data_IF_052187901600
#
_entry.id   IF_052187901600
#
_cell.length_a   1.000
_cell.length_b   1.000
_cell.length_c   1.000
_cell.angle_alpha   90.00
_cell.angle_beta   90.00
_cell.angle_gamma   90.00
#
_symmetry.space_group_name_H-M   'P 1'
#
loop_
_entity.id
_entity.type
_entity.pdbx_description
1 polymer ?
#
# COMPACT_ATOMS: atom_id res chain seq x y z
N UNK A 1 7.63 -14.70 3.68
CA UNK A 1 8.83 -15.19 2.13
C UNK A 1 8.44 -15.04 1.40
N UNK A 2 9.77 -13.98 1.10
CA UNK A 2 9.22 -13.29 -0.49
C UNK A 2 10.26 -13.81 -1.44
N UNK A 3 9.20 -14.84 -2.33
CA UNK A 3 9.65 -15.58 -3.61
C UNK A 3 9.91 -14.45 -4.60
N UNK A 4 11.53 -14.40 -4.60
CA UNK A 4 12.02 -14.08 -6.13
C UNK A 4 11.89 -14.69 -7.57
N UNK A 5 11.27 -14.59 -7.85
CA UNK A 5 11.76 -15.69 -8.80
C UNK A 5 12.25 -14.79 -10.20
N UNK A 6 13.63 -15.74 -10.11
CA UNK A 6 14.58 -15.21 -11.22
C UNK A 6 14.30 -16.25 -12.65
N UNK A 7 14.19 -15.38 -13.66
CA UNK A 7 14.49 -15.35 -15.00
C UNK A 7 16.04 -15.19 -14.96
N UNK A 8 17.05 -16.53 -15.16
CA UNK A 8 18.12 -16.63 -15.49
C UNK A 8 18.20 -16.15 -17.38
N UNK A 9 18.84 -15.15 -17.81
CA UNK A 9 19.01 -15.43 -19.31
C UNK A 9 20.73 -14.86 -18.60
N UNK A 10 21.30 -16.22 -18.54
CA UNK A 10 22.20 -16.32 -19.20
C UNK A 10 23.40 -15.85 -20.17
N UNK A 11 24.05 -14.44 -19.90
CA UNK A 11 24.27 -13.79 -20.52
C UNK A 11 25.83 -13.64 -19.84
N UNK A 12 27.11 -13.85 -20.17
CA UNK A 12 28.20 -13.55 -19.68
C UNK A 12 28.56 -12.45 -18.91
N UNK A 13 29.55 -12.58 -18.01
CA UNK A 13 29.31 -11.73 -16.33
C UNK A 13 29.52 -10.52 -16.99
N UNK A 14 28.29 -9.83 -17.40
CA UNK A 14 28.31 -8.53 -17.60
C UNK A 14 27.30 -7.90 -16.60
N UNK A 15 28.05 -7.13 -15.62
CA UNK A 15 27.46 -6.25 -14.50
C UNK A 15 25.70 -5.92 -14.96
N UNK A 16 24.81 -6.69 -14.22
CA UNK A 16 23.45 -5.93 -14.04
C UNK A 16 23.30 -4.89 -13.61
N UNK A 17 22.96 -3.56 -14.03
CA UNK A 17 22.46 -2.25 -13.41
C UNK A 17 21.52 -2.53 -12.00
N UNK A 18 20.61 -3.43 -11.96
CA UNK A 18 20.28 -3.79 -10.86
C UNK A 18 20.77 -4.77 -10.54
N UNK A 19 20.97 -5.56 -9.31
CA UNK A 19 21.51 -6.87 -8.66
C UNK A 19 21.07 -6.97 -6.87
N UNK A 20 20.52 -8.13 -6.82
CA UNK A 20 20.66 -8.14 -5.51
C UNK A 20 21.75 -8.84 -4.38
N UNK A 21 22.02 -7.46 -3.50
CA UNK A 21 22.84 -7.30 -2.79
C UNK A 21 22.32 -7.38 -1.08
N UNK A 22 23.00 -8.20 -0.38
CA UNK A 22 22.70 -8.08 1.07
C UNK A 22 21.23 -8.13 1.25
N UNK A 23 20.61 -8.85 0.66
CA UNK A 23 18.91 -9.42 1.04
C UNK A 23 17.98 -8.29 0.43
N UNK A 24 18.78 -6.73 -0.61
CA UNK A 24 18.10 -6.15 -1.04
C UNK A 24 18.38 -5.75 -2.85
N UNK A 25 16.82 -5.13 -3.04
CA UNK A 25 17.67 -4.60 -4.53
C UNK A 25 18.69 -3.58 -4.49
N UNK A 26 19.70 -3.13 -5.08
CA UNK A 26 20.59 -1.73 -5.59
C UNK A 26 21.12 -1.68 -6.75
N UNK A 27 21.02 -0.44 -7.36
CA UNK A 27 21.97 0.13 -8.49
C UNK A 27 23.43 0.50 -8.15
N UNK A 28 24.18 -0.20 -7.98
CA UNK A 28 25.70 -0.11 -7.75
C UNK A 28 25.84 1.65 -8.81
N UNK A 29 25.75 1.33 -9.72
CA UNK A 29 26.42 2.52 -10.27
C UNK A 29 25.73 4.13 -9.65
N UNK A 30 24.24 3.86 -9.40
CA UNK A 30 23.85 5.19 -8.19
C UNK A 30 24.13 5.32 -7.28
N UNK A 31 24.59 4.29 -6.62
CA UNK A 31 24.87 3.69 -5.52
C UNK A 31 23.54 4.17 -4.35
N UNK A 32 22.78 3.55 -5.10
CA UNK A 32 20.85 3.90 -4.34
C UNK A 32 20.01 1.99 -3.85
N UNK A 33 19.85 2.17 -3.23
CA UNK A 33 18.84 0.95 -2.67
C UNK A 33 16.95 1.12 -3.12
N UNK A 34 16.44 -0.08 -2.96
CA UNK A 34 15.28 0.27 -3.38
C UNK A 34 14.72 -0.72 -2.17
N UNK A 35 13.50 -0.31 -1.67
CA UNK A 35 13.30 -0.39 -0.70
C UNK A 35 13.71 -1.29 0.81
N UNK A 36 15.10 -0.87 0.67
CA UNK A 36 16.29 -1.14 1.75
C UNK A 36 15.54 -2.42 3.42
N UNK A 37 15.79 -2.97 3.63
CA UNK A 37 15.47 -4.05 4.61
C UNK A 37 16.45 -3.47 6.28
N UNK A 38 17.77 -2.40 5.30
CA UNK A 38 18.39 -1.61 6.54
C UNK A 38 18.69 -0.11 6.14
N UNK A 39 18.89 0.37 7.69
CA UNK A 39 19.86 1.63 7.03
C UNK A 39 20.04 1.91 5.86
N UNK A 40 20.14 2.71 4.94
CA UNK A 40 21.26 3.02 3.69
C UNK A 40 21.65 4.52 3.94
N UNK A 41 22.91 4.99 2.80
CA UNK A 41 22.69 6.44 2.75
C UNK A 41 21.70 6.98 1.57
N UNK A 42 21.36 6.22 0.20
CA UNK A 42 19.84 6.59 0.02
C UNK A 42 19.42 5.01 -0.49
N UNK A 43 17.88 5.73 -0.25
CA UNK A 43 16.64 4.83 -0.18
C UNK A 43 15.97 5.12 -1.97
N UNK A 44 15.57 4.65 -2.36
CA UNK A 44 14.08 4.86 -3.53
C UNK A 44 13.28 4.12 -2.45
N UNK A 45 11.98 4.21 -2.70
CA UNK A 45 10.66 3.70 -1.44
C UNK A 45 9.36 3.64 -2.95
N UNK A 46 9.39 2.48 -3.20
CA UNK A 46 8.57 2.38 -3.78
C UNK A 46 6.69 2.44 -3.60
N UNK A 47 6.85 2.51 -2.26
CA UNK A 47 5.23 3.02 -1.91
C UNK A 47 5.27 2.74 0.12
N UNK A 48 4.37 3.25 0.42
CA UNK A 48 4.27 3.65 2.34
C UNK A 48 4.36 2.55 3.01
N UNK A 49 4.09 1.46 2.80
CA UNK A 49 3.72 0.23 3.48
C UNK A 49 5.15 0.04 4.31
N UNK A 50 4.74 -0.49 5.35
CA UNK A 50 5.76 -0.27 6.72
C UNK A 50 7.28 -1.80 6.02
N UNK A 51 7.02 -2.59 4.90
CA UNK A 51 8.18 -3.89 5.08
C UNK A 51 8.89 -3.16 3.43
N UNK A 52 7.88 -1.89 2.82
CA UNK A 52 9.04 -1.34 2.25
C UNK A 52 9.76 0.04 2.34
N UNK A 53 9.61 0.32 4.32
CA UNK A 53 10.58 1.16 4.28
C UNK A 53 11.24 0.73 5.64
N UNK A 54 12.47 1.38 6.16
CA UNK A 54 13.36 1.10 6.96
C UNK A 54 13.52 2.46 7.37
N UNK A 55 13.44 2.98 8.81
CA UNK A 55 13.97 4.02 9.28
C UNK A 55 15.63 4.00 9.41
N UNK A 56 16.46 5.39 9.38
CA UNK A 56 17.53 5.47 9.60
C UNK A 56 18.41 5.91 7.89
N UNK A 57 17.82 5.91 7.34
CA UNK A 57 18.58 5.79 5.95
C UNK A 57 18.83 7.58 5.93
N UNK A 58 19.62 8.08 5.09
CA UNK A 58 20.10 9.45 5.30
C UNK A 58 19.41 10.14 4.35
N UNK A 59 18.91 9.64 3.08
CA UNK A 59 18.16 10.15 2.41
C UNK A 59 17.09 9.50 1.79
N UNK A 60 15.61 9.70 1.67
CA UNK A 60 15.15 8.95 1.19
C UNK A 60 14.55 9.81 -0.52
N UNK A 61 13.84 8.93 -1.40
CA UNK A 61 13.36 9.40 -2.66
C UNK A 61 12.03 8.76 -3.12
N UNK A 62 11.30 9.38 -3.42
CA UNK A 62 10.13 8.40 -3.38
C UNK A 62 8.97 9.72 -4.17
N UNK A 63 7.75 9.12 -4.75
CA UNK A 63 6.66 10.25 -5.09
C UNK A 63 6.40 10.97 -3.81
N UNK A 64 5.43 12.13 -4.17
CA UNK A 64 4.81 12.53 -3.11
C UNK A 64 3.74 12.55 -2.52
N UNK A 65 2.99 11.63 -2.63
CA UNK A 65 1.92 10.94 -2.18
C UNK A 65 2.72 9.94 -1.35
N UNK A 66 3.58 9.15 -1.87
CA UNK A 66 3.85 8.11 -0.76
C UNK A 66 5.22 8.75 0.14
N UNK A 67 5.39 10.02 0.30
CA UNK A 67 6.53 10.72 1.12
C UNK A 67 5.02 11.72 2.26
N UNK A 68 3.95 11.69 1.63
CA UNK A 68 3.25 12.44 2.82
C UNK A 68 2.75 11.24 3.52
N UNK A 69 2.80 9.78 3.23
CA UNK A 69 1.84 8.67 3.69
C UNK A 69 2.95 8.62 4.94
N UNK A 70 4.20 8.28 4.30
CA UNK A 70 5.87 7.80 5.29
C UNK A 70 5.34 9.12 6.35
N UNK A 71 5.51 10.59 5.91
CA UNK A 71 5.39 11.52 7.17
C UNK A 71 4.45 10.85 8.33
N UNK A 72 2.68 11.13 7.80
CA UNK A 72 2.05 10.85 8.64
C UNK A 72 1.96 9.14 9.57
N UNK A 73 3.09 8.60 8.95
CA UNK A 73 3.08 6.91 9.71
C UNK A 73 4.32 7.25 11.00
N UNK A 74 5.48 7.76 10.07
CA UNK A 74 6.55 7.39 10.90
C UNK A 74 7.28 9.49 11.84
N UNK A 75 6.41 10.65 11.43
CA UNK A 75 6.68 11.43 11.86
C UNK A 75 7.67 12.41 10.76
N UNK A 76 7.68 13.67 11.39
CA UNK A 76 8.39 14.61 9.85
C UNK A 76 10.31 14.68 9.93
N UNK A 77 10.44 13.87 10.31
CA UNK A 77 11.87 14.03 11.21
C UNK A 77 12.94 13.24 9.62
N UNK A 78 12.04 12.80 8.46
CA UNK A 78 12.80 11.62 7.97
C UNK A 78 12.92 13.11 6.25
N UNK A 79 14.56 12.62 5.43
CA UNK A 79 14.47 13.84 4.62
C UNK A 79 14.06 13.09 3.49
N UNK A 80 13.07 13.45 2.80
CA UNK A 80 12.37 12.80 1.88
C UNK A 80 12.43 13.59 0.34
N UNK A 81 13.18 13.40 -0.57
CA UNK A 81 13.18 13.72 -1.85
C UNK A 81 12.31 13.37 -2.62
N UNK A 82 11.46 14.07 -3.24
CA UNK A 82 9.66 13.94 -4.04
C UNK A 82 9.90 14.08 -5.61
N UNK A 83 9.03 13.47 -6.37
CA UNK A 83 9.33 13.44 -7.57
C UNK A 83 7.45 13.26 -8.39
N UNK A 84 7.60 13.57 -8.98
CA UNK A 84 5.88 13.47 -9.81
C UNK A 84 6.16 11.95 -11.08
N UNK A 85 5.37 11.17 -10.87
CA UNK A 85 4.73 10.43 -11.87
C UNK A 85 5.50 11.03 -13.25
N UNK A 86 6.47 9.61 -13.73
CA UNK A 86 6.79 9.95 -14.69
C UNK A 86 7.86 11.56 -15.00
N UNK A 87 8.04 11.84 -14.39
CA UNK A 87 9.26 12.91 -13.55
C UNK A 87 10.34 12.17 -13.92
N UNK A 88 11.26 12.53 -14.54
CA UNK A 88 13.23 11.95 -14.87
C UNK A 88 13.63 12.99 -13.83
N UNK A 89 14.84 12.02 -13.07
CA UNK A 89 15.71 12.84 -12.19
C UNK A 89 16.84 11.70 -12.82
N UNK A 90 18.22 12.46 -12.06
CA UNK A 90 19.27 11.91 -12.69
C UNK A 90 20.37 11.70 -11.30
N UNK A 91 20.75 10.26 -11.17
CA UNK A 91 21.77 10.06 -10.47
C UNK A 91 23.02 9.33 -10.92
N UNK A 92 24.19 9.66 -10.81
CA UNK A 92 25.72 9.26 -11.34
C UNK A 92 25.30 8.95 -12.93
N UNK A 93 24.31 9.61 -13.78
CA UNK A 93 24.47 9.33 -15.28
C UNK A 93 23.42 8.30 -15.61
N UNK A 94 22.62 7.93 -14.47
CA UNK A 94 21.57 7.02 -14.48
C UNK A 94 20.15 7.89 -14.84
N UNK A 95 18.94 7.69 -15.60
CA UNK A 95 17.84 8.26 -15.58
C UNK A 95 16.78 7.66 -14.51
N UNK A 96 16.08 7.73 -13.83
CA UNK A 96 15.26 7.25 -13.14
C UNK A 96 14.03 8.24 -13.11
N UNK A 97 12.87 6.98 -12.99
CA UNK A 97 11.77 7.56 -13.16
C UNK A 97 10.70 6.89 -12.22
N UNK A 98 9.97 7.76 -11.26
CA UNK A 98 8.06 6.72 -10.74
C UNK A 98 6.75 6.54 -11.74
N UNK A 99 6.71 5.14 -11.96
CA UNK A 99 5.22 4.97 -12.58
C UNK A 99 4.06 5.07 -12.08
N UNK A 100 2.86 4.65 -11.98
CA UNK A 100 1.76 4.48 -10.80
C UNK A 100 1.91 2.85 -11.61
N UNK A 101 1.57 2.27 -10.13
CA UNK A 101 1.91 0.95 -9.79
C UNK A 101 0.28 0.24 -9.78
N UNK A 102 -0.22 0.99 -9.13
CA UNK A 102 -2.10 0.46 -8.89
C UNK A 102 -2.03 -0.17 -7.61
N UNK A 103 -0.76 -0.01 -6.75
CA UNK A 103 -0.96 -0.73 -5.39
C UNK A 103 -2.10 0.30 -4.58
N UNK A 104 -1.55 1.09 -3.71
CA UNK A 104 -2.06 2.00 -3.14
C UNK A 104 -1.71 3.58 -3.55
N UNK A 105 -2.37 4.71 -3.14
CA UNK A 105 -1.57 5.60 -3.16
C UNK A 105 -0.52 6.40 -3.19
N UNK A 106 0.20 6.75 -4.40
CA UNK A 106 1.56 7.27 -4.40
C UNK A 106 2.35 6.08 -4.91
N UNK A 107 2.03 4.90 -4.81
CA UNK A 107 2.25 3.52 -5.33
C UNK A 107 3.10 3.30 -6.64
N UNK A 108 4.37 2.92 -6.49
CA UNK A 108 5.62 3.41 -7.86
C UNK A 108 5.98 2.08 -8.09
N UNK A 109 5.96 1.57 -9.79
CA UNK A 109 7.26 1.12 -9.94
C UNK A 109 7.88 2.25 -10.61
N UNK A 110 9.28 1.77 -10.43
CA UNK A 110 10.49 2.53 -10.80
C UNK A 110 11.71 2.30 -11.70
N UNK A 111 11.34 3.15 -13.22
CA UNK A 111 12.44 2.98 -14.08
C UNK A 111 13.92 3.57 -14.16
N UNK A 112 14.98 2.47 -14.53
CA UNK A 112 16.26 3.13 -14.48
C UNK A 112 16.58 3.09 -15.85
N UNK A 113 16.86 3.92 -16.65
CA UNK A 113 17.34 3.70 -18.03
C UNK A 113 19.43 4.46 -17.83
N UNK A 114 19.94 3.25 -18.25
CA UNK A 114 21.46 3.19 -18.44
C UNK A 114 21.79 2.66 -19.72
N UNK A 115 23.03 3.57 -20.34
CA UNK A 115 23.05 3.21 -21.61
C UNK A 115 22.37 2.30 -22.21
N UNK A 116 21.04 2.84 -23.21
CA UNK A 116 19.63 2.41 -23.78
C UNK A 116 19.08 1.63 -23.06
N UNK A 117 19.30 0.57 -22.19
CA UNK A 117 18.81 -0.02 -21.25
C UNK A 117 17.86 0.50 -20.62
N UNK A 118 17.02 -0.24 -20.73
CA UNK A 118 15.55 0.24 -19.88
C UNK A 118 15.38 -0.64 -18.29
N UNK A 119 15.66 -0.63 -17.66
CA UNK A 119 15.29 -1.99 -16.27
C UNK A 119 13.66 -0.96 -15.59
N UNK A 120 13.06 -1.80 -15.11
CA UNK A 120 11.96 -1.59 -14.31
C UNK A 120 11.77 -2.94 -12.96
N UNK A 121 11.69 -2.07 -11.87
CA UNK A 121 11.34 -2.70 -10.67
C UNK A 121 9.58 -2.41 -10.33
N UNK A 122 8.76 -3.57 -10.02
CA UNK A 122 7.57 -3.32 -10.17
C UNK A 122 7.11 -2.49 -8.95
N UNK A 123 7.80 -2.80 -7.85
CA UNK A 123 7.08 -2.51 -6.47
C UNK A 123 6.12 -3.53 -6.50
N UNK A 124 5.39 -3.10 -5.36
CA UNK A 124 3.94 -4.08 -4.91
C UNK A 124 2.80 -3.30 -6.40
N UNK A 125 2.35 -4.36 -7.13
CA UNK A 125 1.45 -4.13 -8.12
C UNK A 125 0.06 -4.69 -8.36
N UNK A 126 -0.84 -3.72 -8.44
CA UNK A 126 -2.06 -3.76 -8.66
C UNK A 126 -3.06 -3.66 -9.82
N UNK A 127 -3.56 -4.45 -10.93
CA UNK A 127 -3.85 -4.48 -12.40
C UNK A 127 -5.27 -3.95 -12.24
N UNK A 128 -6.51 -4.59 -11.00
CA UNK A 128 -7.71 -4.04 -10.84
C UNK A 128 -7.87 -2.89 -10.62
N UNK A 129 -8.58 -2.15 -11.05
CA UNK A 129 -9.46 -0.47 -11.19
C UNK A 129 -9.01 -0.41 -9.68
N UNK A 130 -8.69 0.68 -9.05
CA UNK A 130 -8.67 1.63 -8.00
C UNK A 130 -9.03 2.76 -8.09
N UNK A 131 -10.64 3.08 -7.17
CA UNK A 131 -10.53 4.44 -7.41
C UNK A 131 -9.46 5.78 -6.58
N UNK A 132 -8.74 4.83 -5.55
CA UNK A 132 -8.56 5.10 -4.87
C UNK A 132 -6.94 5.65 -4.85
N UNK A 133 -5.81 5.40 -5.90
CA UNK A 133 -4.76 5.55 -6.14
C UNK A 133 -4.37 5.56 -8.11
N UNK A 134 -3.55 6.08 -8.31
CA UNK A 134 -3.24 5.98 -10.61
C UNK A 134 -3.39 4.34 -10.52
N UNK A 135 -3.63 4.38 -11.50
CA UNK A 135 -3.80 2.72 -12.15
C UNK A 135 -2.58 2.60 -12.38
N UNK A 136 -2.57 1.22 -12.76
CA UNK A 136 -1.15 0.29 -13.19
C UNK A 136 -1.31 1.04 -14.57
N UNK A 137 0.51 1.54 -14.84
CA UNK A 137 1.27 2.29 -16.02
C UNK A 137 1.88 1.03 -16.52
N UNK A 138 1.41 0.79 -17.81
CA UNK A 138 2.16 -0.09 -18.57
C UNK A 138 3.64 0.31 -18.98
N UNK A 139 4.69 -0.07 -18.38
CA UNK A 139 5.86 0.73 -19.14
C UNK A 139 7.05 -0.35 -19.67
N UNK A 140 7.21 -0.04 -20.48
CA UNK A 140 7.84 -0.43 -22.04
C UNK A 140 9.05 -0.41 -21.59
N UNK A 141 10.00 -1.89 -20.92
CA UNK A 141 11.54 -1.97 -20.51
C UNK A 141 11.90 -3.23 -21.34
N UNK A 142 12.93 -3.32 -21.02
CA UNK A 142 14.21 -4.70 -21.31
C UNK A 142 14.28 -5.54 -20.27
N UNK A 143 14.40 -5.08 -19.09
CA UNK A 143 14.20 -5.96 -17.68
C UNK A 143 13.18 -5.80 -16.93
N UNK A 144 13.03 -6.57 -16.26
CA UNK A 144 11.72 -6.75 -15.48
C UNK A 144 12.44 -7.33 -14.19
N UNK A 145 11.89 -6.48 -13.10
CA UNK A 145 12.12 -6.99 -11.40
C UNK A 145 10.46 -6.97 -11.45
N UNK A 146 9.87 -8.19 -10.35
CA UNK A 146 8.88 -8.35 -10.35
C UNK A 146 8.61 -9.20 -9.03
N UNK A 147 7.52 -8.31 -8.18
CA UNK A 147 7.30 -9.37 -6.83
C UNK A 147 5.87 -10.11 -7.13
N UNK A 148 5.93 -11.31 -6.95
CA UNK A 148 5.17 -12.39 -7.01
C UNK A 148 4.68 -12.94 -6.22
N UNK A 149 3.78 -12.35 -5.20
CA UNK A 149 2.98 -12.78 -3.98
C UNK A 149 2.14 -13.52 -4.44
N UNK A 150 0.72 -13.04 -5.27
CA UNK A 150 -0.61 -13.61 -5.66
C UNK A 150 0.16 -14.42 -7.32
N UNK A 151 1.24 -15.01 -7.07
CA UNK A 151 1.38 -15.34 -8.80
C UNK A 151 0.68 -16.70 -9.13
N UNK A 152 0.24 -17.69 -7.95
CA UNK A 152 0.00 -18.69 -8.22
C UNK A 152 -1.60 -18.93 -8.86
N UNK A 153 -2.36 -19.50 -10.04
CA UNK A 153 -3.70 -19.60 -10.37
C UNK A 153 -4.59 -20.02 -9.49
N UNK A 154 -4.43 -20.39 -7.71
CA UNK A 154 -5.05 -20.59 -7.23
C UNK A 154 -5.77 -18.70 -6.19
N UNK A 155 -4.96 -17.86 -6.27
CA UNK A 155 -5.58 -16.69 -6.18
C UNK A 155 -6.64 -15.93 -6.80
N UNK A 156 -7.44 -16.24 -6.91
CA UNK A 156 -8.77 -15.34 -7.80
C UNK A 156 -9.26 -14.33 -7.06
N UNK A 157 -9.80 -13.36 -7.33
CA UNK A 157 -10.46 -12.09 -6.62
C UNK A 157 -11.51 -11.55 -7.29
N UNK A 158 -12.69 -11.86 -6.73
CA UNK A 158 -14.01 -11.04 -6.77
C UNK A 158 -13.86 -9.43 -7.23
N UNK A 159 -14.29 -8.92 -8.07
CA UNK A 159 -14.61 -7.66 -8.33
C UNK A 159 -15.05 -7.32 -6.99
N UNK A 160 -14.30 -5.56 -7.01
CA UNK A 160 -14.36 -4.93 -5.60
C UNK A 160 -15.80 -4.30 -5.66
N UNK A 161 -17.06 -4.24 -6.40
CA UNK A 161 -18.12 -3.87 -6.45
C UNK A 161 -19.06 -5.35 -5.89
N UNK A 162 -18.68 -6.37 -6.40
CA UNK A 162 -19.29 -7.74 -5.37
C UNK A 162 -19.11 -7.41 -4.20
N UNK A 163 -17.60 -7.65 -3.87
CA UNK A 163 -17.00 -7.90 -2.97
C UNK A 163 -17.69 -6.30 -1.76
N UNK A 164 -17.90 -5.21 -1.97
CA UNK A 164 -18.68 -4.32 -1.71
C UNK A 164 -20.34 -4.36 -0.80
N UNK A 165 -21.38 -4.91 -1.62
CA UNK A 165 -22.08 -5.21 -1.88
C UNK A 165 -22.34 -6.53 -0.91
N UNK A 166 -21.54 -6.88 -0.83
CA UNK A 166 -21.28 -8.53 0.33
C UNK A 166 -21.41 -8.33 1.72
N UNK A 167 -20.25 -7.15 1.57
CA UNK A 167 -20.18 -6.16 3.05
C UNK A 167 -21.34 -5.52 3.71
N UNK A 168 -21.96 -4.93 2.67
CA UNK A 168 -22.92 -4.12 2.88
C UNK A 168 -24.31 -5.17 3.66
N UNK A 169 -24.53 -6.11 2.41
CA UNK A 169 -25.47 -6.81 2.77
C UNK A 169 -25.28 -7.92 4.60
N UNK A 170 -23.79 -7.68 4.36
CA UNK A 170 -23.27 -8.76 5.85
C UNK A 170 -23.72 -8.05 6.93
N UNK A 171 -23.75 -7.02 6.78
CA UNK A 171 -24.05 -5.91 8.07
C UNK A 171 -25.30 -5.54 7.91
N UNK A 172 -26.17 -6.07 6.96
CA UNK A 172 -27.87 -5.39 6.77
C UNK A 172 -28.84 -6.46 7.27
N UNK A 173 -28.21 -8.07 7.32
CA UNK A 173 -28.39 -9.04 7.76
C UNK A 173 -28.39 -9.37 9.34
N UNK A 174 -27.54 -8.35 10.12
CA UNK A 174 -27.34 -8.55 11.56
C UNK A 174 -27.09 -7.36 12.28
N UNK A 175 -28.32 -6.26 11.92
CA UNK A 175 -28.55 -4.90 12.47
C UNK A 175 -28.74 -4.67 13.84
N UNK A 176 -28.93 -5.92 14.30
CA UNK A 176 -28.37 -5.66 16.06
C UNK A 176 -26.59 -6.02 16.43
N UNK A 177 -25.87 -6.19 15.56
CA UNK A 177 -25.10 -6.47 16.00
C UNK A 177 -23.47 -5.31 15.18
N UNK A 178 -22.94 -5.04 16.05
CA UNK A 178 -21.59 -4.80 15.65
C UNK A 178 -20.88 -5.71 14.49
N UNK A 179 -20.51 -4.64 13.29
CA UNK A 179 -19.71 -5.60 12.63
C UNK A 179 -18.34 -5.11 12.67
N UNK A 180 -17.51 -6.01 12.63
CA UNK A 180 -15.76 -5.63 13.04
C UNK A 180 -15.03 -6.22 11.24
N UNK A 181 -14.60 -5.50 10.76
CA UNK A 181 -13.84 -5.84 9.46
C UNK A 181 -12.39 -5.31 9.67
N UNK A 182 -11.52 -6.26 9.91
CA UNK A 182 -10.60 -6.47 10.34
C UNK A 182 -9.04 -6.44 8.11
N UNK A 183 -8.56 -5.10 8.11
CA UNK A 183 -8.27 -4.45 6.85
C UNK A 183 -6.93 -3.76 7.12
N UNK A 184 -5.79 -4.16 6.46
CA UNK A 184 -4.78 -3.14 6.82
C UNK A 184 -5.34 -1.74 6.80
N UNK A 185 -4.38 -0.84 7.45
CA UNK A 185 -4.73 0.51 8.13
C UNK A 185 -4.37 1.56 6.53
N UNK A 186 -3.49 1.14 5.65
CA UNK A 186 -2.97 2.16 4.66
C UNK A 186 -3.41 0.91 3.23
N UNK A 187 -3.74 1.79 2.37
CA UNK A 187 -4.58 1.44 1.53
C UNK A 187 -5.62 0.44 1.18
N UNK A 188 -5.74 -0.73 1.68
CA UNK A 188 -7.26 -1.63 1.90
C UNK A 188 -8.31 -0.69 2.50
N UNK A 189 -7.95 -0.56 3.62
CA UNK A 189 -9.44 0.37 4.27
C UNK A 189 -9.81 1.53 3.69
N UNK A 190 -8.64 2.23 2.74
CA UNK A 190 -9.24 3.88 2.10
C UNK A 190 -9.93 3.10 1.01
N UNK A 191 -9.83 2.03 0.06
CA UNK A 191 -10.02 1.22 -0.62
C UNK A 191 -11.56 0.83 -0.32
N UNK A 192 -11.82 0.04 0.39
CA UNK A 192 -13.17 -0.27 0.78
C UNK A 192 -13.92 0.51 1.43
N UNK A 193 -13.41 2.08 1.94
CA UNK A 193 -14.56 3.33 2.08
C UNK A 193 -14.93 3.35 1.07
N UNK A 194 -13.97 3.69 -0.28
CA UNK A 194 -14.53 4.50 -1.24
C UNK A 194 -15.47 3.40 -2.20
N UNK A 195 -15.38 2.28 -2.33
CA UNK A 195 -16.44 0.96 -2.41
C UNK A 195 -17.52 0.88 -1.80
N UNK A 196 -17.70 0.93 -0.60
CA UNK A 196 -18.82 0.79 0.38
C UNK A 196 -19.28 2.18 0.22
N UNK A 197 -19.13 3.51 -0.19
CA UNK A 197 -19.77 4.73 -0.26
C UNK A 197 -20.59 4.35 -1.77
N UNK A 198 -20.37 3.34 -2.54
CA UNK A 198 -21.13 3.56 -3.93
C UNK A 198 -22.25 1.95 -3.67
N UNK A 199 -22.32 1.56 -2.53
CA UNK A 199 -23.11 0.55 -1.60
C UNK A 199 -24.97 0.92 -1.29
N UNK A 200 -25.43 0.22 -0.74
CA UNK A 200 -26.64 1.34 -0.26
C UNK A 200 -26.39 1.15 1.07
N UNK A 201 -25.60 0.61 1.95
CA UNK A 201 -24.87 0.99 3.06
C UNK A 201 -25.25 2.61 3.71
N UNK A 202 -25.86 2.73 4.94
CA UNK A 202 -26.34 3.65 5.57
C UNK A 202 -25.72 4.05 6.86
N UNK A 203 -25.57 2.63 7.34
CA UNK A 203 -25.10 2.95 8.60
C UNK A 203 -23.63 3.42 9.55
N UNK A 204 -23.39 3.58 10.44
CA UNK A 204 -22.30 4.45 10.88
C UNK A 204 -21.03 3.35 10.49
N UNK A 205 -20.21 4.27 10.14
CA UNK A 205 -18.50 3.83 10.00
C UNK A 205 -17.73 4.51 10.94
N UNK A 206 -16.98 3.38 11.79
CA UNK A 206 -16.68 3.88 12.38
C UNK A 206 -14.63 3.09 12.25
N UNK A 207 -13.44 3.48 12.52
CA UNK A 207 -12.03 3.46 12.11
C UNK A 207 -11.56 3.37 13.18
N UNK A 208 -10.19 2.61 13.48
CA UNK A 208 -9.55 2.60 14.90
C UNK A 208 -8.72 3.91 14.54
N UNK A 209 -7.99 4.40 14.66
CA UNK A 209 -7.02 6.05 15.24
C UNK A 209 -5.98 5.81 14.11
N UNK A 210 -5.06 4.67 13.79
CA UNK A 210 -4.43 4.26 12.83
C UNK A 210 -4.97 4.06 11.40
N UNK A 211 -6.27 3.63 11.30
CA UNK A 211 -7.00 3.80 9.81
C UNK A 211 -7.36 5.38 9.32
N UNK A 212 -8.11 6.00 10.76
CA UNK A 212 -8.20 7.46 10.79
C UNK A 212 -7.36 8.25 9.92
N UNK A 213 -6.25 7.87 10.89
CA UNK A 213 -5.09 9.04 10.05
C UNK A 213 -4.74 8.80 8.76
N UNK A 214 -4.63 7.75 8.23
CA UNK A 214 -4.73 7.68 6.72
C UNK A 214 -5.89 7.60 6.35
N UNK A 215 -6.81 7.75 6.76
CA UNK A 215 -8.17 8.07 5.67
C UNK A 215 -7.99 10.13 5.60
N UNK A 216 -7.74 10.62 6.85
CA UNK A 216 -7.28 12.11 6.93
C UNK A 216 -6.26 12.52 5.69
N UNK A 217 -5.07 11.17 5.42
CA UNK A 217 -3.96 12.03 4.46
C UNK A 217 -4.86 11.85 2.94
N UNK A 218 -5.45 10.73 2.97
CA UNK A 218 -6.62 10.35 1.43
C UNK A 218 -7.60 11.39 0.95
N UNK A 219 -8.07 12.41 2.23
CA UNK A 219 -8.77 13.65 1.63
C UNK A 219 -7.89 14.89 1.31
N UNK A 220 -6.99 14.60 2.12
CA UNK A 220 -6.21 15.52 2.03
C UNK A 220 -5.39 15.65 0.82
N UNK A 221 -5.20 15.10 0.10
CA UNK A 221 -4.96 14.27 -1.45
C UNK A 221 -5.63 14.18 -2.07
N UNK A 222 -6.92 14.67 -2.08
CA UNK A 222 -7.76 14.69 -2.50
C UNK A 222 -8.86 13.48 -3.08
N UNK A 223 -8.92 12.44 -2.76
CA UNK A 223 -9.33 10.69 -2.79
C UNK A 223 -10.59 10.92 -1.98
N UNK A 224 -11.37 10.86 -2.79
CA UNK A 224 -13.18 10.59 -2.06
C UNK A 224 -13.03 9.39 -1.73
N UNK A 225 -12.86 9.14 -0.51
CA UNK A 225 -13.77 8.18 0.25
C UNK A 225 -14.82 8.54 1.62
N UNK A 226 -15.20 6.98 1.95
CA UNK A 226 -16.66 8.03 2.96
C UNK A 226 -15.97 8.45 4.43
N UNK A 227 -16.57 9.25 5.07
CA UNK A 227 -16.33 9.55 6.67
C UNK A 227 -16.21 8.74 7.60
N UNK A 228 -15.59 8.43 7.93
CA UNK A 228 -15.60 7.06 9.30
C UNK A 228 -15.03 8.19 10.74
N UNK A 229 -16.25 7.72 11.25
CA UNK A 229 -15.75 8.27 13.11
C UNK A 229 -14.89 7.79 14.35
N UNK A 230 -13.82 8.40 14.12
CA UNK A 230 -12.58 7.96 15.25
C UNK A 230 -12.64 7.11 16.27
N UNK A 231 -12.87 6.05 16.60
CA UNK A 231 -13.04 5.31 18.26
C UNK A 231 -11.78 5.71 19.16
N UNK A 232 -12.21 6.27 19.62
CA UNK A 232 -12.02 6.91 21.21
C UNK A 232 -11.75 5.88 21.73
N UNK A 233 -10.67 5.76 22.67
CA UNK A 233 -9.98 4.36 23.12
C UNK A 233 -11.26 4.42 24.76
N UNK A 234 -12.12 4.83 24.86
CA UNK A 234 -12.79 4.90 26.38
C UNK A 234 -14.10 4.65 26.01
N UNK A 235 -13.85 3.40 27.42
CA UNK A 235 -15.54 2.66 28.10
C UNK A 235 -16.62 2.86 27.04
N UNK A 236 -17.43 1.59 26.54
CA UNK A 236 -18.93 1.05 26.57
C UNK A 236 -18.93 1.76 25.13
N UNK A 237 -18.87 0.98 24.30
CA UNK A 237 -19.73 1.03 23.25
C UNK A 237 -20.81 0.64 22.90
N UNK A 238 -21.57 0.58 23.45
CA UNK A 238 -23.11 0.66 23.47
C UNK A 238 -23.88 0.33 22.51
N UNK A 239 -22.95 2.10 21.56
CA UNK A 239 -24.15 2.63 20.49
C UNK A 239 -23.89 2.18 19.23
N UNK A 240 -23.21 1.15 18.72
CA UNK A 240 -23.03 0.82 17.58
C UNK A 240 -23.71 -0.44 16.78
N UNK A 241 -24.80 -0.73 17.29
CA UNK A 241 -25.32 -1.80 16.31
C UNK A 241 -25.57 -1.31 14.89
N UNK A 242 -25.37 -2.20 14.10
CA UNK A 242 -25.94 -1.97 13.13
C UNK A 242 -24.85 -1.03 11.98
N UNK A 243 -23.58 -0.86 13.06
CA UNK A 243 -22.42 -0.16 13.06
C UNK A 243 -20.86 -0.81 12.04
N UNK A 244 -20.56 -0.08 11.00
CA UNK A 244 -19.25 -0.83 10.75
C UNK A 244 -17.97 -0.39 11.42
N UNK A 245 -17.05 -1.32 11.72
CA UNK A 245 -16.17 -0.34 12.20
C UNK A 245 -14.41 -1.19 11.81
N UNK A 246 -13.74 -0.52 11.34
CA UNK A 246 -12.46 -0.99 10.52
C UNK A 246 -11.63 -0.48 11.64
N UNK A 247 -10.65 -1.87 11.50
CA UNK A 247 -9.69 -2.29 12.36
C UNK A 247 -8.60 -3.33 11.47
N UNK A 248 -7.50 -2.49 12.05
CA UNK A 248 -5.77 -3.51 11.67
C UNK A 248 -6.20 -5.27 12.21
N UNK A 249 -5.42 -5.67 11.22
CA UNK A 249 -5.43 -7.21 11.88
C UNK A 249 -4.71 -7.52 12.97
N UNK A 250 -3.94 -6.87 13.33
CA UNK A 250 -3.38 -6.88 14.45
C UNK A 250 -4.36 -6.97 15.58
N UNK A 251 -5.53 -6.20 15.72
CA UNK A 251 -6.75 -6.56 17.05
C UNK A 251 -7.47 -7.48 16.71
N UNK A 252 -7.81 -8.24 16.02
CA UNK A 252 -8.04 -9.34 15.44
C UNK A 252 -8.20 -10.50 16.40
N UNK A 253 -7.55 -10.59 17.51
CA UNK A 253 -6.83 -11.37 18.64
C UNK A 253 -6.69 -10.53 19.98
N UNK A 254 -6.82 -11.07 20.97
CA UNK A 254 -6.97 -9.80 22.45
C UNK A 254 -7.83 -9.67 22.73
N UNK A 255 -7.40 -8.37 24.11
CA UNK A 255 -7.99 -8.29 25.13
C UNK A 255 -9.15 -6.89 23.99
N UNK A 256 -8.72 -6.38 23.08
CA UNK A 256 -8.99 -5.34 22.36
C UNK A 256 -10.93 -5.51 22.28
N UNK A 257 -11.35 -6.96 21.12
CA UNK A 257 -12.06 -7.46 21.11
C UNK A 257 -13.70 -7.41 22.14
N UNK A 258 -12.76 -7.42 23.27
CA UNK A 258 -14.03 -7.22 25.11
C UNK A 258 -14.30 -6.46 25.21
N UNK A 259 -13.73 -4.83 24.28
CA UNK A 259 -14.45 -3.67 24.13
C UNK A 259 -15.79 -3.36 23.83
N UNK A 260 -16.01 -4.16 22.78
CA UNK A 260 -17.65 -4.44 22.14
C UNK A 260 -18.26 -5.82 22.31
N UNK A 261 -19.91 -5.81 22.43
CA UNK A 261 -20.55 -6.22 22.60
C UNK A 261 -21.43 -6.70 21.67
N UNK A 262 -22.09 -7.69 21.52
CA UNK A 262 -22.80 -8.48 20.38
C UNK A 262 -21.84 -8.29 18.91
N UNK A 263 -20.95 -8.71 18.58
CA UNK A 263 -20.36 -8.51 17.46
C UNK A 263 -20.43 -9.66 16.71
N UNK A 264 -19.93 -9.26 15.19
CA UNK A 264 -19.93 -10.22 14.04
C UNK A 264 -18.14 -10.09 13.43
N UNK A 265 -17.25 -10.51 12.71
CA UNK A 265 -15.91 -10.25 12.31
C UNK A 265 -16.13 -11.14 11.16
N UNK A 266 -15.32 -10.18 10.38
CA UNK A 266 -14.46 -10.91 9.06
C UNK A 266 -13.37 -9.89 9.11
N UNK A 267 -12.55 -10.62 8.10
CA UNK A 267 -11.64 -10.08 7.30
C UNK A 267 -11.18 -9.74 5.66
N UNK A 268 -10.92 -8.28 5.36
CA UNK A 268 -10.86 -8.42 4.07
C UNK A 268 -9.03 -8.41 4.03
N UNK A 269 -9.00 -9.59 3.41
CA UNK A 269 -7.67 -9.87 3.22
C UNK A 269 -7.18 -9.59 2.14
N UNK A 270 -6.18 -9.92 2.15
CA UNK A 270 -5.33 -9.82 0.48
C UNK A 270 -5.72 -9.41 -0.65
#
# INVERSE_FOLDING_TARGET
MNFIVRYLVLRNKQEYLIRYKDGNLYCELADIWIDPSKPVKKALITHAHFDHFTFGCEEYISTKETAILLKERVGDNIKIKTFEYGEEFKINGINISFHPSGHILGSSQIRFIFAEEKWLISGDFKLQKDQTCKQYEIVKTDYLISECTFGLPIFKWDESNKIANDISKWINNSPEKTSLLFCYSLGKAQRLLNEISQTNFKGNIYSHGSIHKMNNSYRELGIDIKDTIKIENKKKIDVLKGSLILLPPSLSKGSYLKNFKNIQTAFAXX
#
